data_IF_677129782545
#
_entry.id   IF_677129782545
#
_cell.length_a   1.000
_cell.length_b   1.000
_cell.length_c   1.000
_cell.angle_alpha   90.00
_cell.angle_beta   90.00
_cell.angle_gamma   90.00
#
_symmetry.space_group_name_H-M   'P 1'
#
loop_
_entity.id
_entity.type
_entity.pdbx_description
1 polymer ?
#
# COMPACT_ATOMS: atom_id res chain seq x y z
N UNK A 1 -44.26 -13.30 31.26
CA UNK A 1 -44.99 -14.58 30.68
C UNK A 1 -42.80 -14.98 29.59
N UNK A 2 -43.22 -16.54 29.88
CA UNK A 2 -41.57 -16.74 29.74
C UNK A 2 -41.82 -16.53 28.43
N UNK A 3 -40.75 -16.21 27.17
CA UNK A 3 -40.57 -16.28 26.02
C UNK A 3 -41.05 -17.50 25.30
N UNK A 4 -41.68 -18.14 24.53
CA UNK A 4 -41.83 -19.44 23.93
C UNK A 4 -40.36 -19.63 22.82
N UNK A 5 -40.26 -21.04 22.89
CA UNK A 5 -38.42 -21.45 22.49
C UNK A 5 -38.11 -20.95 20.77
N UNK A 6 -40.10 -20.66 19.83
CA UNK A 6 -39.62 -20.16 18.91
C UNK A 6 -39.77 -18.82 18.88
N UNK A 7 -39.89 -17.58 19.32
CA UNK A 7 -39.29 -16.34 19.85
C UNK A 7 -38.02 -16.39 19.57
N UNK A 8 -37.61 -17.19 20.65
CA UNK A 8 -35.50 -17.14 21.48
C UNK A 8 -35.28 -16.73 20.00
N UNK A 9 -35.44 -18.08 19.24
CA UNK A 9 -34.39 -18.56 18.47
C UNK A 9 -34.54 -17.29 16.92
N UNK A 10 -35.84 -17.04 16.90
CA UNK A 10 -36.13 -15.89 15.80
C UNK A 10 -35.49 -14.66 16.30
N UNK A 11 -35.07 -13.88 17.38
CA UNK A 11 -34.39 -13.03 18.15
C UNK A 11 -32.45 -13.58 17.57
N UNK A 12 -32.63 -14.59 18.07
CA UNK A 12 -30.95 -15.28 18.02
C UNK A 12 -30.59 -14.50 15.99
N UNK A 13 -31.21 -15.21 15.21
CA UNK A 13 -30.81 -15.16 14.02
C UNK A 13 -31.10 -13.85 13.45
N UNK A 14 -31.53 -12.84 14.10
CA UNK A 14 -32.04 -11.29 13.46
C UNK A 14 -30.40 -11.02 14.16
N UNK A 15 -30.20 -10.90 15.22
CA UNK A 15 -28.86 -10.78 16.02
C UNK A 15 -27.70 -11.13 15.28
N UNK A 16 -27.77 -12.34 15.30
CA UNK A 16 -26.27 -13.05 14.55
C UNK A 16 -26.28 -12.52 12.88
N UNK A 17 -27.34 -12.25 12.46
CA UNK A 17 -27.12 -10.99 10.93
C UNK A 17 -27.26 -9.55 11.37
N UNK A 18 -27.79 -9.15 11.88
CA UNK A 18 -27.09 -7.70 11.73
C UNK A 18 -25.32 -7.28 12.94
N UNK A 19 -25.17 -8.49 13.37
CA UNK A 19 -23.56 -8.70 13.76
C UNK A 19 -23.02 -9.08 12.50
N UNK A 20 -23.15 -10.47 11.65
CA UNK A 20 -22.49 -11.24 10.91
C UNK A 20 -22.39 -10.44 9.77
N UNK A 21 -23.16 -10.14 8.99
CA UNK A 21 -23.81 -9.23 7.95
C UNK A 21 -22.18 -8.27 7.38
N UNK A 22 -22.53 -6.94 8.30
CA UNK A 22 -21.71 -5.76 8.11
C UNK A 22 -20.44 -6.07 8.57
N UNK A 23 -19.95 -7.05 9.36
CA UNK A 23 -18.72 -7.43 9.44
C UNK A 23 -18.02 -8.28 8.34
N UNK A 24 -19.03 -9.06 8.01
CA UNK A 24 -18.04 -9.75 6.67
C UNK A 24 -17.94 -8.62 5.32
N UNK A 25 -18.96 -7.95 4.83
CA UNK A 25 -18.91 -6.82 4.38
C UNK A 25 -17.79 -5.42 4.25
N UNK A 26 -17.10 -5.47 5.59
CA UNK A 26 -16.08 -4.46 6.03
C UNK A 26 -14.82 -5.01 6.15
N UNK A 27 -14.81 -6.57 6.24
CA UNK A 27 -13.75 -7.25 5.67
C UNK A 27 -12.70 -7.20 4.82
N UNK A 28 -13.17 -6.57 3.95
CA UNK A 28 -12.75 -5.97 2.52
C UNK A 28 -12.04 -4.77 2.35
N UNK A 29 -12.44 -3.97 3.89
CA UNK A 29 -11.57 -2.91 3.77
C UNK A 29 -10.21 -2.54 3.82
N UNK A 30 -10.16 -3.52 4.30
CA UNK A 30 -7.99 -3.86 5.18
C UNK A 30 -7.56 -3.88 3.19
N UNK A 31 -7.82 -4.83 2.65
CA UNK A 31 -7.09 -4.96 1.36
C UNK A 31 -7.56 -3.89 0.81
N UNK A 32 -8.43 -3.21 0.66
CA UNK A 32 -8.47 -1.64 -0.15
C UNK A 32 -8.07 -0.63 0.40
N UNK A 33 -7.20 -0.75 1.13
CA UNK A 33 -6.54 0.38 1.90
C UNK A 33 -5.07 -0.23 1.79
N UNK A 34 -4.53 -1.37 2.04
CA UNK A 34 -2.87 -1.04 2.68
C UNK A 34 -2.53 -2.57 1.29
N UNK A 35 -1.59 -2.80 0.71
CA UNK A 35 -1.03 -3.57 0.65
C UNK A 35 0.11 -4.54 1.59
N UNK A 36 0.45 -3.70 2.60
CA UNK A 36 0.92 -4.18 3.23
C UNK A 36 0.04 -5.53 4.34
N UNK A 37 0.22 -6.97 4.58
CA UNK A 37 -0.49 -8.06 5.10
C UNK A 37 -0.28 -7.62 6.77
N UNK A 38 0.23 -7.26 6.95
CA UNK A 38 -0.29 -6.79 8.57
C UNK A 38 -1.15 -5.77 8.58
N UNK A 39 -0.87 -4.95 8.23
CA UNK A 39 -1.73 -3.94 8.04
C UNK A 39 -3.03 -3.64 7.71
N UNK A 40 -2.83 -5.02 6.59
CA UNK A 40 -4.38 -4.80 5.51
C UNK A 40 -5.42 -6.00 6.99
N UNK A 41 -4.67 -6.42 7.17
CA UNK A 41 -5.72 -7.57 9.05
C UNK A 41 -5.73 -6.53 10.20
N UNK A 42 -4.81 -5.68 10.37
CA UNK A 42 -5.50 -4.30 11.09
C UNK A 42 -6.50 -3.48 10.98
N UNK A 43 -6.58 -2.86 9.39
CA UNK A 43 -7.60 -2.35 9.14
C UNK A 43 -8.99 -3.34 8.71
N UNK A 44 -8.88 -4.48 8.43
CA UNK A 44 -9.82 -5.16 8.61
C UNK A 44 -10.43 -5.30 9.98
N UNK A 45 -9.69 -5.85 10.53
CA UNK A 45 -10.72 -6.24 12.15
C UNK A 45 -11.37 -4.41 12.39
N UNK A 46 -10.30 -3.42 12.62
CA UNK A 46 -11.21 -2.41 12.83
C UNK A 46 -12.30 -2.23 12.53
N UNK A 47 -12.06 -2.30 10.93
CA UNK A 47 -13.36 -1.46 10.11
C UNK A 47 -14.40 -2.60 11.14
N UNK A 48 -14.35 -4.44 10.87
CA UNK A 48 -15.35 -5.37 11.33
C UNK A 48 -15.78 -5.13 12.65
N UNK A 49 -14.78 -4.46 13.52
CA UNK A 49 -15.35 -4.41 14.60
C UNK A 49 -16.30 -2.50 14.94
N UNK A 50 -15.81 -1.76 14.28
CA UNK A 50 -17.14 -0.77 13.92
C UNK A 50 -18.26 -1.26 13.41
N UNK A 51 -18.26 -1.86 12.70
CA UNK A 51 -19.21 -2.17 11.40
C UNK A 51 -20.59 -3.07 12.88
N UNK A 52 -19.83 -4.15 13.54
CA UNK A 52 -20.28 -5.32 14.15
C UNK A 52 -20.84 -4.00 15.37
N UNK A 53 -20.26 -3.14 16.28
CA UNK A 53 -21.20 -2.38 16.56
C UNK A 53 -22.38 -1.52 16.64
N UNK A 54 -21.89 -1.01 15.53
CA UNK A 54 -23.27 -0.21 14.74
C UNK A 54 -24.42 -1.51 14.37
N UNK A 55 -23.92 -2.73 13.52
CA UNK A 55 -25.35 -3.56 13.92
C UNK A 55 -25.94 -4.12 14.82
N UNK A 56 -25.21 -4.16 15.95
CA UNK A 56 -25.82 -4.49 17.55
C UNK A 56 -26.71 -3.32 17.37
N UNK A 57 -26.26 -2.50 17.30
CA UNK A 57 -26.96 -0.74 18.00
C UNK A 57 -28.09 -0.93 16.86
N UNK A 58 -27.98 -1.34 15.76
CA UNK A 58 -29.46 -1.11 14.71
C UNK A 58 -30.14 -2.30 14.72
N UNK A 59 -29.71 -3.67 15.28
CA UNK A 59 -30.89 -4.37 16.27
C UNK A 59 -31.89 -3.88 17.14
N UNK A 60 -31.04 -3.82 18.29
CA UNK A 60 -31.91 -3.11 19.55
C UNK A 60 -32.97 -1.84 19.18
N UNK A 61 -32.66 -1.26 18.10
CA UNK A 61 -33.56 -0.03 17.49
C UNK A 61 -34.82 -0.41 16.62
N UNK A 62 -34.32 -1.98 15.97
CA UNK A 62 -35.31 -2.27 14.72
C UNK A 62 -36.21 -3.82 15.47
N UNK A 63 -35.45 -3.89 16.53
CA UNK A 63 -36.37 -5.44 17.52
C UNK A 63 -37.99 -5.11 17.90
N UNK A 64 -38.11 -4.08 18.09
CA UNK A 64 -39.75 -3.99 18.25
C UNK A 64 -40.32 -3.55 16.84
N UNK A 65 -39.77 -3.35 16.04
CA UNK A 65 -40.30 -3.02 14.40
C UNK A 65 -40.75 -4.44 14.07
N UNK A 66 -41.74 -4.29 12.67
CA UNK A 66 -41.83 -5.17 11.46
C UNK A 66 -40.81 -6.26 11.22
N UNK A 67 -40.71 -7.08 11.07
CA UNK A 67 -39.78 -7.76 9.93
C UNK A 67 -38.89 -7.28 8.69
N UNK A 68 -39.87 -6.98 7.66
CA UNK A 68 -39.52 -6.05 6.82
C UNK A 68 -38.99 -4.96 7.26
N UNK A 69 -39.06 -4.35 7.60
CA UNK A 69 -38.45 -2.53 8.45
C UNK A 69 -36.72 -3.18 8.98
N UNK A 70 -36.49 -4.64 9.48
CA UNK A 70 -35.60 -5.26 9.90
C UNK A 70 -34.64 -5.09 9.04
N UNK A 71 -35.55 -6.07 7.63
CA UNK A 71 -34.83 -6.55 6.64
C UNK A 71 -34.18 -5.01 5.73
N UNK A 72 -35.32 -4.23 5.56
CA UNK A 72 -34.32 -2.88 4.79
C UNK A 72 -33.50 -2.30 5.80
N UNK A 73 -33.19 -2.12 7.21
CA UNK A 73 -31.80 -1.36 7.93
C UNK A 73 -30.60 -2.16 7.52
N UNK A 74 -31.01 -3.65 7.32
CA UNK A 74 -29.85 -4.68 6.84
C UNK A 74 -29.50 -4.59 6.05
N UNK A 75 -29.93 -4.10 4.76
CA UNK A 75 -29.49 -3.60 3.76
C UNK A 75 -29.27 -2.57 3.04
N UNK A 76 -29.93 -1.78 3.91
CA UNK A 76 -28.85 -0.18 3.60
C UNK A 76 -27.47 0.02 4.77
N UNK A 77 -27.22 -1.45 5.83
CA UNK A 77 -26.76 -1.52 6.43
C UNK A 77 -25.16 -1.92 5.79
N UNK A 78 -25.76 -3.20 5.07
CA UNK A 78 -25.02 -4.19 4.41
C UNK A 78 -24.38 -2.88 3.11
N UNK A 79 -25.02 -2.20 2.55
CA UNK A 79 -24.21 -1.64 1.54
C UNK A 79 -23.68 -0.28 2.00
N UNK A 80 -23.88 0.37 3.30
CA UNK A 80 -23.12 1.09 3.83
C UNK A 80 -21.69 0.58 4.16
N UNK A 81 -21.64 -0.67 4.77
CA UNK A 81 -20.52 -1.12 5.07
C UNK A 81 -19.46 -1.40 3.90
N UNK A 82 -20.52 -1.54 2.43
CA UNK A 82 -19.31 -1.79 1.53
C UNK A 82 -19.17 -0.76 0.59
N UNK A 83 -19.89 0.51 0.85
CA UNK A 83 -19.83 1.33 0.33
C UNK A 83 -18.03 2.26 0.05
N UNK A 84 -17.60 1.86 1.00
CA UNK A 84 -15.89 2.41 0.96
C UNK A 84 -15.28 1.91 0.07
N UNK A 85 -15.67 0.17 -0.25
CA UNK A 85 -14.78 -0.36 -1.51
C UNK A 85 -14.75 -0.48 -2.56
N UNK A 86 -16.11 0.45 -3.07
CA UNK A 86 -16.46 0.48 -4.29
C UNK A 86 -16.29 2.03 -4.66
N UNK A 87 -16.00 3.13 -3.43
CA UNK A 87 -15.69 4.56 -3.90
C UNK A 87 -14.37 5.09 -3.51
N UNK A 88 -13.83 4.24 -2.36
CA UNK A 88 -12.47 4.62 -2.28
C UNK A 88 -11.43 3.89 -3.08
N UNK A 89 -10.66 5.22 -3.84
CA UNK A 89 -9.73 4.65 -4.89
C UNK A 89 -8.69 3.78 -3.98
N UNK A 90 -9.08 2.52 -4.79
CA UNK A 90 -8.31 1.16 -4.16
C UNK A 90 -6.87 1.96 -4.91
N UNK A 91 -6.11 1.49 -4.03
CA UNK A 91 -4.40 1.76 -4.29
C UNK A 91 -3.81 1.17 -5.33
N UNK A 92 -5.07 0.48 -5.83
CA UNK A 92 -4.94 -0.13 -7.63
C UNK A 92 -5.23 0.63 -8.35
N UNK A 93 -5.54 2.03 -8.07
CA UNK A 93 -4.51 3.13 -8.99
C UNK A 93 -3.44 3.18 -9.75
N UNK A 94 -2.67 1.91 -8.89
CA UNK A 94 -1.75 1.13 -10.12
C UNK A 94 -2.19 1.49 -11.46
N UNK A 95 -1.36 2.45 -12.29
CA UNK A 95 -1.27 2.61 -13.69
C UNK A 95 -0.75 1.23 -14.17
N UNK A 96 -2.09 0.75 -14.59
CA UNK A 96 -2.03 -0.07 -15.68
C UNK A 96 -1.00 -0.07 -17.24
N UNK A 97 0.22 -0.75 -17.39
CA UNK A 97 0.41 -0.52 -18.75
C UNK A 97 1.10 -1.89 -18.97
N UNK A 98 0.55 -1.51 -20.02
CA UNK A 98 0.35 -2.95 -20.88
C UNK A 98 -0.66 -4.32 -20.37
N UNK A 99 -1.65 -3.81 -19.20
CA UNK A 99 -2.46 -4.79 -19.19
C UNK A 99 -2.03 -5.62 -17.37
N UNK A 100 -0.53 -5.31 -17.27
CA UNK A 100 -0.15 -5.56 -15.70
C UNK A 100 -0.18 -4.42 -14.66
N UNK A 101 -0.06 -4.93 -13.82
CA UNK A 101 -0.68 -4.20 -12.69
C UNK A 101 1.03 -3.44 -11.97
N UNK A 102 0.89 -2.01 -11.62
CA UNK A 102 2.13 -1.79 -11.07
C UNK A 102 2.05 -0.99 -9.70
N UNK A 103 2.53 -1.23 -8.72
CA UNK A 103 2.73 -0.61 -7.48
C UNK A 103 3.95 0.68 -7.34
N UNK A 104 4.02 1.64 -6.46
CA UNK A 104 4.69 2.33 -6.19
C UNK A 104 5.98 1.99 -5.64
N UNK A 105 7.60 2.20 -6.32
CA UNK A 105 8.58 1.58 -5.86
C UNK A 105 8.77 2.43 -4.70
N UNK A 106 9.06 1.91 -3.36
CA UNK A 106 10.09 2.88 -2.23
C UNK A 106 10.87 3.53 -2.77
N UNK A 107 11.93 3.27 -3.77
CA UNK A 107 13.33 3.53 -3.91
C UNK A 107 13.02 4.90 -4.68
N UNK A 108 12.75 4.70 -5.57
CA UNK A 108 12.64 5.74 -7.19
C UNK A 108 11.31 6.09 -6.78
N UNK A 109 10.14 5.81 -6.29
CA UNK A 109 8.99 6.37 -6.24
C UNK A 109 8.13 6.55 -7.34
N UNK A 110 8.67 5.72 -8.72
CA UNK A 110 7.78 5.14 -9.88
C UNK A 110 6.79 4.14 -9.50
N UNK A 111 5.60 4.42 -10.52
CA UNK A 111 4.48 2.86 -10.28
C UNK A 111 5.32 2.08 -11.30
N UNK A 112 6.15 1.37 -10.92
CA UNK A 112 6.80 0.56 -11.51
C UNK A 112 7.49 -0.63 -10.50
N UNK A 113 6.90 -1.10 -9.62
CA UNK A 113 6.88 -2.25 -9.27
C UNK A 113 5.94 -3.21 -9.65
N UNK A 114 6.30 -4.52 -10.37
CA UNK A 114 5.26 -5.30 -10.45
C UNK A 114 5.32 -6.87 -9.25
N UNK A 115 3.64 -6.86 -9.23
CA UNK A 115 3.53 -8.19 -7.86
C UNK A 115 4.05 -9.50 -8.77
N UNK A 116 4.84 -9.65 -9.24
CA UNK A 116 5.21 -10.99 -10.47
C UNK A 116 6.47 -11.05 -10.21
N UNK A 117 7.39 -9.83 -9.90
CA UNK A 117 8.90 -9.65 -10.09
C UNK A 117 9.59 -9.28 -8.42
N UNK A 118 10.49 -9.32 -8.32
CA UNK A 118 11.01 -8.83 -7.51
C UNK A 118 12.06 -7.46 -7.56
N UNK A 119 12.23 -6.88 -8.61
CA UNK A 119 12.89 -5.59 -8.84
C UNK A 119 11.91 -4.49 -9.18
N UNK A 120 12.16 -3.55 -9.01
CA UNK A 120 11.42 -2.18 -9.51
C UNK A 120 11.99 -2.31 -11.25
N UNK A 121 11.00 -2.62 -12.35
CA UNK A 121 10.88 -1.89 -13.37
C UNK A 121 11.66 -0.73 -14.17
N UNK A 122 11.68 0.45 -13.21
CA UNK A 122 12.17 1.58 -13.28
C UNK A 122 13.79 1.95 -12.99
N UNK A 123 13.91 1.19 -11.33
CA UNK A 123 15.35 1.69 -10.79
C UNK A 123 15.87 0.10 -10.82
N UNK A 124 15.50 -1.34 -11.21
CA UNK A 124 15.77 -2.09 -10.90
C UNK A 124 16.39 -3.37 -10.10
N UNK A 125 16.19 -1.78 -9.00
CA UNK A 125 16.39 -2.18 -7.51
C UNK A 125 15.81 -3.38 -7.02
N UNK A 126 16.17 -4.74 -6.55
CA UNK A 126 15.39 -5.81 -5.80
C UNK A 126 15.11 -5.20 -4.44
N UNK A 127 14.00 -5.90 -3.97
CA UNK A 127 13.72 -5.14 -2.26
C UNK A 127 13.67 -6.29 -1.74
N UNK A 128 14.58 -7.52 -1.17
CA UNK A 128 14.30 -9.00 -0.87
C UNK A 128 14.81 -9.14 0.69
N UNK A 129 14.42 -10.23 1.13
CA UNK A 129 15.24 -10.26 2.52
C UNK A 129 16.68 -10.89 2.21
N UNK A 130 16.49 -11.45 1.21
CA UNK A 130 18.18 -12.16 0.87
C UNK A 130 19.04 -10.93 0.76
N UNK A 131 18.83 -9.28 -0.30
CA UNK A 131 19.20 -8.87 -0.67
C UNK A 131 19.54 -7.74 0.64
N UNK A 132 18.70 -7.71 1.48
CA UNK A 132 19.19 -7.32 2.55
C UNK A 132 19.93 -7.74 3.35
N UNK A 133 19.90 -9.35 3.88
CA UNK A 133 21.21 -10.02 4.24
C UNK A 133 22.80 -10.22 3.72
N UNK A 134 22.79 -9.92 2.35
CA UNK A 134 23.67 -10.03 1.46
C UNK A 134 24.55 -8.69 2.12
N UNK A 135 23.82 -7.04 1.81
CA UNK A 135 23.81 -5.99 2.06
C UNK A 135 24.38 -5.89 3.60
N UNK A 136 24.20 -6.84 4.65
CA UNK A 136 24.55 -6.64 5.55
C UNK A 136 23.58 -5.96 6.76
N UNK A 137 22.28 -5.59 6.16
CA UNK A 137 21.15 -4.53 7.01
C UNK A 137 20.03 -5.37 7.43
N UNK A 138 19.50 -5.12 8.37
CA UNK A 138 18.65 -5.57 9.44
C UNK A 138 17.48 -5.64 9.07
N UNK A 139 17.22 -4.21 8.58
CA UNK A 139 15.85 -3.90 8.26
C UNK A 139 15.60 -3.51 6.74
N UNK A 140 14.36 -4.27 6.14
CA UNK A 140 14.17 -3.50 5.03
C UNK A 140 14.21 -1.81 4.74
N UNK A 141 13.44 -1.01 5.96
CA UNK A 141 13.77 0.27 5.83
C UNK A 141 14.82 0.70 5.26
N UNK A 142 16.08 0.33 6.20
CA UNK A 142 16.97 0.83 5.85
C UNK A 142 18.06 0.43 5.12
N UNK A 143 17.43 -0.34 4.17
CA UNK A 143 18.03 -1.00 2.77
C UNK A 143 17.48 0.02 1.73
N UNK A 144 16.15 0.32 1.93
CA UNK A 144 15.59 0.90 0.91
C UNK A 144 16.29 3.03 1.48
N UNK A 145 16.56 3.45 2.60
CA UNK A 145 17.53 4.11 2.72
C UNK A 145 18.28 4.20 2.22
N UNK A 146 19.40 3.25 2.07
CA UNK A 146 20.60 3.19 1.72
C UNK A 146 20.95 3.29 0.15
N UNK A 147 19.76 2.74 -0.84
CA UNK A 147 18.98 2.81 -2.22
C UNK A 147 18.93 3.96 -2.30
N UNK A 148 17.96 4.18 -1.80
CA UNK A 148 17.67 5.97 -2.38
C UNK A 148 18.92 6.78 -2.24
N UNK A 149 19.85 6.95 -1.12
CA UNK A 149 20.91 7.06 -1.51
C UNK A 149 21.84 7.31 -2.32
N UNK A 150 22.12 6.00 -3.20
CA UNK A 150 22.57 5.99 -4.47
C UNK A 150 21.98 6.17 -5.96
N UNK A 151 20.60 6.04 -5.63
CA UNK A 151 19.34 6.36 -6.57
C UNK A 151 19.67 7.86 -7.04
N UNK A 152 19.69 8.69 -6.33
CA UNK A 152 19.45 10.22 -6.18
C UNK A 152 20.74 11.15 -6.21
N UNK A 153 21.67 10.50 -6.45
CA UNK A 153 23.34 11.00 -6.35
C UNK A 153 22.83 11.56 -8.15
N UNK A 154 23.16 12.86 -8.25
CA UNK A 154 23.10 13.41 -9.53
C UNK A 154 24.97 12.79 -10.18
N UNK A 155 24.38 12.40 -11.95
CA UNK A 155 25.58 12.27 -12.49
C UNK A 155 26.85 12.93 -12.38
N UNK A 156 26.42 14.41 -12.20
CA UNK A 156 27.59 15.67 -11.85
C UNK A 156 27.14 16.21 -11.10
N UNK A 157 28.69 16.97 -10.39
CA UNK A 157 28.45 17.55 -8.80
C UNK A 157 28.56 18.44 -8.51
N UNK A 158 28.14 19.07 -9.66
CA UNK A 158 27.29 20.46 -10.40
C UNK A 158 25.71 20.76 -10.09
N UNK A 159 24.73 19.72 -10.32
CA UNK A 159 24.01 19.55 -10.39
C UNK A 159 23.05 19.36 -9.15
N UNK A 160 21.98 20.00 -9.17
CA UNK A 160 21.35 19.52 -7.84
C UNK A 160 20.57 18.62 -7.78
N UNK A 161 20.26 18.18 -6.42
CA UNK A 161 19.82 17.02 -6.59
C UNK A 161 17.93 17.16 -6.28
N UNK A 162 16.92 16.15 -7.24
CA UNK A 162 15.63 16.42 -7.36
C UNK A 162 15.29 15.46 -7.43
N UNK A 163 13.78 14.56 -6.24
CA UNK A 163 13.71 13.68 -6.00
C UNK A 163 12.11 13.33 -7.01
N UNK A 164 11.95 14.50 -7.68
CA UNK A 164 10.73 14.80 -8.89
C UNK A 164 11.21 14.65 -9.93
N UNK A 165 12.30 14.47 -10.92
CA UNK A 165 12.52 14.42 -12.14
C UNK A 165 13.32 13.36 -12.47
N UNK A 166 12.84 13.18 -13.85
CA UNK A 166 11.98 13.15 -14.51
C UNK A 166 10.10 13.30 -13.65
N UNK A 167 9.29 13.77 -14.37
CA UNK A 167 7.88 13.24 -13.92
C UNK A 167 7.54 12.25 -14.77
N UNK A 168 7.97 11.79 -15.91
CA UNK A 168 7.65 10.86 -16.57
C UNK A 168 8.77 10.16 -16.98
N UNK A 169 9.43 8.74 -16.42
CA UNK A 169 10.49 7.99 -17.48
C UNK A 169 11.05 8.27 -18.31
N UNK A 170 12.21 7.41 -18.90
CA UNK A 170 11.97 7.26 -19.99
C UNK A 170 11.21 5.85 -20.69
N UNK A 171 11.49 4.90 -19.46
CA UNK A 171 10.18 3.66 -19.62
C UNK A 171 9.23 4.18 -19.49
N UNK A 172 9.11 5.17 -19.61
CA UNK A 172 7.36 5.63 -19.43
C UNK A 172 6.34 5.43 -18.01
N UNK A 173 7.29 5.33 -17.10
CA UNK A 173 6.38 4.76 -15.63
C UNK A 173 6.62 6.47 -15.34
N UNK A 174 5.00 6.40 -14.39
CA UNK A 174 4.33 7.98 -13.94
C UNK A 174 4.99 7.93 -12.39
N UNK A 175 5.53 9.17 -11.94
CA UNK A 175 5.95 9.68 -10.48
C UNK A 175 4.78 9.32 -9.37
N UNK A 176 4.56 9.12 -8.71
CA UNK A 176 3.84 9.25 -7.33
C UNK A 176 3.68 9.89 -6.80
N UNK A 177 2.96 11.68 -7.03
CA UNK A 177 3.09 12.51 -6.38
C UNK A 177 2.54 12.34 -5.39
N UNK A 178 2.21 11.45 -4.26
CA UNK A 178 2.02 11.21 -3.21
C UNK A 178 3.05 10.46 -2.36
N UNK A 179 4.13 9.84 -3.25
CA UNK A 179 5.36 9.64 -2.57
C UNK A 179 6.31 10.64 -2.06
N UNK A 180 7.26 10.06 -1.00
CA UNK A 180 8.04 11.01 -0.77
C UNK A 180 9.40 10.09 -0.25
N UNK A 181 10.41 10.18 -0.38
CA UNK A 181 11.34 9.49 0.24
C UNK A 181 11.72 9.54 1.36
N UNK A 182 12.80 8.74 2.31
CA UNK A 182 13.14 8.59 3.63
C UNK A 182 14.00 9.19 3.85
N UNK A 183 14.81 9.49 2.86
CA UNK A 183 16.12 9.84 2.74
C UNK A 183 15.82 11.47 2.56
N UNK A 184 16.93 12.45 3.37
CA UNK A 184 17.08 13.85 3.09
C UNK A 184 18.22 13.87 2.49
N UNK A 185 17.98 15.39 1.26
CA UNK A 185 18.66 15.99 0.81
C UNK A 185 20.06 16.29 0.83
N UNK A 186 20.34 16.27 2.27
CA UNK A 186 21.46 16.94 2.70
C UNK A 186 22.30 15.37 2.92
N UNK A 187 21.66 14.23 3.36
CA UNK A 187 22.30 12.61 3.33
C UNK A 187 22.61 12.52 1.79
N UNK A 188 21.69 12.87 1.15
CA UNK A 188 22.25 12.54 -0.19
C UNK A 188 23.34 13.28 -0.80
N UNK A 189 23.49 14.46 -0.36
CA UNK A 189 24.65 15.53 -0.67
C UNK A 189 25.90 14.87 0.04
N UNK A 190 25.74 14.92 1.25
CA UNK A 190 27.24 13.99 1.42
C UNK A 190 27.37 12.19 1.31
N UNK A 191 26.81 11.73 0.57
CA UNK A 191 26.87 10.45 0.23
C UNK A 191 27.71 11.04 -1.68
N UNK A 192 26.87 11.89 -2.14
CA UNK A 192 27.36 12.41 -3.44
C UNK A 192 28.72 12.99 -3.01
N UNK A 193 29.25 14.08 -2.80
CA UNK A 193 30.71 14.36 -1.87
C UNK A 193 31.39 13.29 -1.63
N UNK A 194 31.16 11.73 -1.02
CA UNK A 194 31.98 10.70 -0.66
C UNK A 194 32.65 10.26 -2.09
N UNK A 195 31.30 10.01 -3.58
CA UNK A 195 31.17 9.18 -4.00
C UNK A 195 32.48 10.15 -5.30
N UNK A 196 31.88 11.44 -5.39
CA UNK A 196 32.90 12.16 -6.42
C UNK A 196 34.03 12.22 -5.87
N UNK A 197 34.62 12.57 -4.28
CA UNK A 197 36.22 12.48 -4.23
C UNK A 197 36.76 11.27 -4.52
N UNK A 198 36.11 10.19 -4.01
CA UNK A 198 36.44 8.67 -4.40
C UNK A 198 36.76 8.49 -6.13
N UNK A 199 36.07 8.61 -7.10
CA UNK A 199 36.06 8.99 -8.42
C UNK A 199 37.05 9.93 -8.81
N UNK A 200 37.39 10.90 -8.12
CA UNK A 200 38.57 11.99 -8.14
C UNK A 200 39.87 11.13 -7.65
N UNK A 201 39.92 10.43 -6.47
CA UNK A 201 41.00 10.35 -6.46
C UNK A 201 41.58 8.44 -6.80
N UNK A 202 40.44 7.67 -7.45
CA UNK A 202 41.04 6.28 -8.40
C UNK A 202 39.50 6.28 -9.10
N UNK A 203 40.43 7.39 -10.46
CA UNK A 203 40.20 7.25 -11.66
C UNK A 203 39.81 6.24 -12.89
N UNK A 204 38.97 5.41 -12.71
CA UNK A 204 38.95 4.15 -13.62
C UNK A 204 38.91 4.55 -15.58
N UNK A 205 39.78 4.14 -15.72
CA UNK A 205 40.55 3.89 -17.00
C UNK A 205 39.72 3.02 -17.75
N UNK A 206 38.18 3.41 -18.61
CA UNK A 206 36.98 2.81 -19.12
C UNK A 206 38.42 3.00 -21.09
N UNK A 207 38.18 1.79 -21.15
CA UNK A 207 38.78 1.30 -22.53
C UNK A 207 37.70 1.28 -23.37
N UNK A 208 37.58 1.80 -24.35
CA UNK A 208 36.65 1.74 -25.47
C UNK A 208 37.13 0.72 -26.65
N UNK A 209 36.67 -0.48 -26.41
CA UNK A 209 37.43 -1.75 -27.46
C UNK A 209 36.43 -1.68 -28.53
N UNK A 210 36.69 -0.96 -29.57
CA UNK A 210 35.99 -0.66 -31.11
C UNK A 210 36.50 -2.16 -31.57
N UNK A 211 35.22 -3.15 -31.67
CA UNK A 211 34.79 -4.11 -32.38
C UNK A 211 35.19 -3.99 -34.19
N UNK A 212 36.07 -4.39 -34.59
CA UNK A 212 36.10 -4.40 -35.64
C UNK A 212 35.20 -5.53 -36.80
#
# INVERSE_FOLDING_TARGET
MKPTQSNLNNSQYWLTAFLLIPVICSMQFGSAYTVDKGMSVLYSGLAGGVAGAIGIACYYFTEKRKPIFRLAVLMMLAVVAALPTVFLPHPDALMSKDGVKYSTCPICGYVAYRSQEKSCDNCGIELTEDEMRQAGISTLDSLINLEQSFYFIPDDEKMAIDFNQPTISEDGYLLDKSWSPTISKAAVEKQATYYYEFRKKYPVKVQVIKKQ
#
